data_IF_438664268238
#
_entry.id   IF_438664268238
#
_cell.length_a   1.000
_cell.length_b   1.000
_cell.length_c   1.000
_cell.angle_alpha   90.00
_cell.angle_beta   90.00
_cell.angle_gamma   90.00
#
_symmetry.space_group_name_H-M   'P 1'
#
loop_
_entity.id
_entity.type
_entity.pdbx_description
1 polymer ?
#
# COMPACT_ATOMS: atom_id res chain seq x y z
N UNK A 1 7.45 2.31 36.20
CA UNK A 1 6.34 1.99 34.82
C UNK A 1 5.94 2.53 34.54
N UNK A 2 5.46 3.09 33.46
CA UNK A 2 4.23 4.40 33.04
C UNK A 2 3.99 4.11 31.48
N UNK A 3 2.61 3.69 31.34
CA UNK A 3 2.53 3.31 30.33
C UNK A 3 1.27 4.09 29.32
N UNK A 4 1.81 3.96 28.16
CA UNK A 4 1.22 4.99 27.01
C UNK A 4 -0.35 4.35 26.59
N UNK A 5 -1.44 4.01 26.87
CA UNK A 5 -2.36 3.32 26.24
C UNK A 5 -2.62 4.24 24.49
N UNK A 6 -2.75 3.48 24.07
CA UNK A 6 -3.09 3.98 22.70
C UNK A 6 -4.53 3.19 22.03
N UNK A 7 -5.44 4.01 21.76
CA UNK A 7 -6.50 3.19 21.35
C UNK A 7 -6.58 2.59 19.85
N UNK A 8 -6.68 1.32 19.62
CA UNK A 8 -7.08 1.08 18.22
C UNK A 8 -8.59 0.30 17.48
N UNK A 9 -9.04 1.11 16.35
CA UNK A 9 -10.28 0.54 15.71
C UNK A 9 -10.11 -1.05 16.21
N UNK A 10 -11.34 -1.66 16.30
CA UNK A 10 -11.46 -3.16 16.27
C UNK A 10 -13.28 -3.26 15.94
N UNK A 11 -13.14 -3.89 14.05
CA UNK A 11 -14.21 -4.35 13.64
C UNK A 11 -14.24 -6.19 14.00
N UNK A 12 -15.16 -6.35 14.09
CA UNK A 12 -15.51 -7.71 14.07
C UNK A 12 -16.80 -7.96 13.05
N UNK A 13 -17.05 -9.26 12.39
CA UNK A 13 -17.69 -9.98 11.34
C UNK A 13 -18.17 -11.24 11.69
N UNK A 14 -19.54 -11.23 12.14
CA UNK A 14 -20.25 -12.87 12.60
C UNK A 14 -20.46 -13.42 11.25
N UNK A 15 -19.69 -14.48 11.24
CA UNK A 15 -20.44 -15.54 9.63
C UNK A 15 -20.90 -16.44 10.33
N UNK A 16 -22.25 -16.63 10.50
CA UNK A 16 -22.73 -18.19 10.69
C UNK A 16 -22.51 -19.14 10.18
N UNK A 17 -22.32 -19.03 8.71
CA UNK A 17 -21.73 -20.30 7.62
C UNK A 17 -20.04 -19.90 6.81
N UNK A 18 -20.12 -20.68 6.71
CA UNK A 18 -18.13 -20.61 5.94
C UNK A 18 -18.83 -19.76 4.19
N UNK A 19 -18.12 -18.83 4.32
CA UNK A 19 -18.31 -17.47 3.09
C UNK A 19 -17.34 -17.27 2.46
N UNK A 20 -17.15 -17.33 1.28
CA UNK A 20 -16.96 -16.77 0.27
C UNK A 20 -16.22 -15.63 0.03
N UNK A 21 -14.92 -14.62 0.82
CA UNK A 21 -14.68 -13.37 0.34
C UNK A 21 -13.54 -13.19 0.11
N UNK A 22 -13.29 -12.20 -0.81
CA UNK A 22 -12.22 -11.77 -1.37
C UNK A 22 -11.09 -12.60 -0.60
N UNK A 23 -9.81 -12.83 -1.94
CA UNK A 23 -8.67 -13.65 -1.39
C UNK A 23 -7.43 -12.39 -0.89
N UNK A 24 -6.20 -12.91 -0.82
CA UNK A 24 -5.23 -12.50 -0.43
C UNK A 24 -4.96 -11.41 -1.77
N UNK A 25 -4.00 -10.95 -1.60
CA UNK A 25 -3.68 -9.96 -3.09
C UNK A 25 -2.88 -11.01 -3.53
N UNK A 26 -1.84 -11.78 -2.57
CA UNK A 26 -0.69 -12.29 -2.82
C UNK A 26 -0.53 -14.21 -2.37
N UNK A 27 -0.43 -14.90 -3.11
CA UNK A 27 -0.12 -16.42 -2.58
C UNK A 27 1.24 -17.25 -2.99
N UNK A 28 2.05 -16.68 -2.46
CA UNK A 28 3.16 -17.23 -2.55
C UNK A 28 3.58 -18.86 -2.35
N UNK A 29 2.25 -19.04 -2.57
CA UNK A 29 2.61 -20.47 -2.09
C UNK A 29 2.42 -21.67 -3.53
N UNK A 30 2.23 -20.98 -4.74
CA UNK A 30 1.93 -20.89 -5.68
C UNK A 30 3.41 -21.00 -6.50
N UNK A 31 4.28 -20.36 -6.04
CA UNK A 31 5.69 -20.22 -6.80
C UNK A 31 6.66 -21.50 -7.46
N UNK A 32 6.90 -21.87 -8.08
CA UNK A 32 7.80 -23.24 -7.93
C UNK A 32 8.96 -23.39 -7.28
N UNK A 33 9.60 -24.51 -7.12
CA UNK A 33 10.72 -24.33 -6.17
C UNK A 33 11.35 -25.88 -6.17
N UNK A 34 12.41 -26.13 -5.75
CA UNK A 34 13.60 -27.72 -5.80
C UNK A 34 13.22 -27.55 -4.46
N UNK A 35 12.88 -28.83 -4.24
CA UNK A 35 12.78 -29.73 -2.91
C UNK A 35 13.33 -31.02 -2.76
N UNK A 36 14.51 -31.21 -2.28
CA UNK A 36 15.35 -32.16 -2.77
C UNK A 36 15.16 -33.21 -4.08
N UNK A 37 15.63 -32.57 -5.02
CA UNK A 37 16.34 -32.47 -6.44
C UNK A 37 14.63 -32.42 -7.36
N UNK A 38 12.88 -32.13 -6.73
CA UNK A 38 11.97 -32.37 -7.46
C UNK A 38 11.68 -30.88 -7.50
N UNK A 39 11.30 -30.85 -8.08
CA UNK A 39 10.09 -29.15 -8.40
C UNK A 39 9.00 -29.55 -7.89
N UNK A 40 8.15 -28.62 -7.14
CA UNK A 40 7.24 -28.50 -7.04
C UNK A 40 6.73 -27.30 -7.53
N UNK A 41 5.21 -27.02 -7.61
CA UNK A 41 4.48 -26.61 -8.63
C UNK A 41 5.00 -26.49 -10.30
N UNK A 42 5.18 -27.61 -10.61
CA UNK A 42 5.52 -28.00 -12.33
C UNK A 42 5.17 -27.20 -13.48
N UNK A 43 4.09 -26.39 -13.06
CA UNK A 43 3.18 -25.52 -13.70
C UNK A 43 2.99 -23.83 -13.59
N UNK A 44 3.88 -23.31 -12.77
CA UNK A 44 4.47 -21.80 -12.56
C UNK A 44 5.32 -21.86 -12.42
N UNK A 45 5.57 -20.41 -13.18
CA UNK A 45 7.00 -19.43 -12.91
C UNK A 45 7.01 -19.09 -11.46
N UNK A 46 8.14 -18.63 -11.70
CA UNK A 46 8.93 -17.94 -10.74
C UNK A 46 9.00 -16.12 -11.27
N UNK A 47 7.48 -15.78 -11.44
CA UNK A 47 7.24 -13.97 -11.62
C UNK A 47 6.14 -14.06 -10.96
N UNK A 48 5.86 -12.26 -10.21
CA UNK A 48 4.83 -11.95 -9.88
C UNK A 48 3.46 -12.31 -10.51
N UNK A 49 3.21 -12.54 -11.37
CA UNK A 49 1.35 -12.71 -12.32
C UNK A 49 1.40 -14.59 -11.30
N UNK A 50 2.58 -14.66 -11.25
CA UNK A 50 2.15 -16.70 -10.64
C UNK A 50 1.24 -16.50 -9.38
N UNK A 51 1.85 -15.65 -8.12
CA UNK A 51 1.40 -15.14 -6.98
C UNK A 51 -0.37 -14.40 -6.98
N UNK A 52 0.11 -13.26 -7.74
CA UNK A 52 -0.57 -12.13 -7.51
C UNK A 52 -2.46 -12.50 -7.62
N UNK A 53 -3.08 -12.10 -7.41
CA UNK A 53 -4.56 -12.28 -7.28
C UNK A 53 -5.18 -11.45 -8.39
N UNK A 54 -5.75 -12.38 -9.50
CA UNK A 54 -6.55 -11.90 -10.66
C UNK A 54 -7.12 -10.94 -10.32
N UNK A 55 -7.11 -9.70 -10.44
CA UNK A 55 -8.67 -8.77 -10.13
C UNK A 55 -9.75 -9.12 -11.46
N UNK A 56 -11.28 -9.07 -10.51
CA UNK A 56 -11.99 -9.54 -11.03
C UNK A 56 -12.66 -10.47 -11.53
N UNK A 57 -11.83 -12.07 -10.78
CA UNK A 57 -12.38 -13.09 -10.62
C UNK A 57 -13.43 -14.06 -9.63
N UNK A 58 -13.43 -15.16 -9.30
CA UNK A 58 -14.23 -15.15 -8.13
C UNK A 58 -13.57 -15.23 -7.24
N UNK A 59 -14.14 -15.23 -6.29
CA UNK A 59 -13.06 -15.25 -4.90
C UNK A 59 -12.67 -17.09 -4.49
N UNK A 60 -11.56 -17.06 -4.13
CA UNK A 60 -11.25 -17.96 -3.50
C UNK A 60 -11.08 -18.43 -2.61
N UNK A 61 -10.59 -18.02 -1.81
CA UNK A 61 -10.50 -17.67 -0.52
C UNK A 61 -12.33 -17.77 0.51
N UNK A 62 -12.27 -18.85 1.10
CA UNK A 62 -13.43 -18.92 2.18
C UNK A 62 -13.10 -18.95 3.62
N UNK A 63 -13.67 -17.79 4.42
CA UNK A 63 -13.60 -17.41 5.61
C UNK A 63 -14.75 -18.80 6.33
N UNK A 64 -14.20 -19.39 7.70
CA UNK A 64 -14.86 -20.44 8.39
C UNK A 64 -16.03 -19.53 9.05
N UNK A 65 -16.91 -20.37 9.63
CA UNK A 65 -18.08 -19.52 10.29
C UNK A 65 -17.47 -19.58 11.51
N UNK A 66 -18.16 -18.27 12.13
CA UNK A 66 -17.56 -17.92 13.72
C UNK A 66 -17.58 -16.26 13.72
N UNK A 67 -16.74 -15.66 14.58
CA UNK A 67 -16.73 -14.00 14.76
C UNK A 67 -15.17 -13.59 13.91
N UNK A 68 -15.20 -13.15 13.24
CA UNK A 68 -13.42 -12.32 12.73
C UNK A 68 -13.97 -11.45 13.15
N UNK A 69 -12.25 -11.09 13.85
CA UNK A 69 -11.98 -9.69 14.72
C UNK A 69 -10.83 -9.26 14.14
N UNK A 70 -10.44 -7.75 13.41
CA UNK A 70 -9.93 -7.69 13.07
C UNK A 70 -9.32 -6.06 13.23
N UNK A 71 -8.38 -5.33 13.56
CA UNK A 71 -7.99 -4.01 14.17
C UNK A 71 -6.98 -3.60 13.73
N UNK A 72 -7.09 -1.80 13.27
CA UNK A 72 -6.41 -1.57 13.19
C UNK A 72 -5.19 -0.97 13.85
N UNK A 73 -4.21 -0.54 13.07
CA UNK A 73 -2.83 -0.14 13.75
C UNK A 73 -2.83 1.07 14.26
N UNK A 74 -2.50 2.04 15.26
CA UNK A 74 -2.40 3.16 15.24
C UNK A 74 -1.47 4.09 14.19
N UNK A 75 -2.27 5.25 13.46
CA UNK A 75 -1.92 5.84 12.17
C UNK A 75 -0.27 6.09 12.69
N UNK A 76 0.32 6.73 13.40
CA UNK A 76 1.63 6.78 13.80
C UNK A 76 2.40 5.68 13.76
N UNK A 77 2.21 4.60 13.26
CA UNK A 77 2.98 3.42 13.22
C UNK A 77 2.51 2.60 11.31
N UNK A 78 1.47 3.50 10.97
CA UNK A 78 1.16 2.96 9.41
C UNK A 78 1.72 4.49 8.47
N UNK A 79 2.70 4.92 8.64
CA UNK A 79 3.48 6.06 7.96
C UNK A 79 4.88 5.88 7.98
N UNK A 80 4.78 5.93 6.44
CA UNK A 80 6.19 5.97 6.33
C UNK A 80 7.36 6.87 6.12
N UNK A 81 8.20 6.72 6.49
CA UNK A 81 9.18 7.73 6.60
C UNK A 81 10.21 7.67 5.80
N UNK A 82 10.62 8.38 4.80
CA UNK A 82 11.40 8.75 3.83
C UNK A 82 12.47 9.60 4.35
N UNK A 83 13.89 9.95 4.29
CA UNK A 83 14.59 10.88 4.95
C UNK A 83 15.90 11.11 3.86
N UNK A 84 15.73 12.96 3.56
CA UNK A 84 16.93 13.11 2.71
C UNK A 84 18.47 12.18 2.86
N UNK A 85 18.66 11.56 1.67
CA UNK A 85 20.25 11.12 1.12
C UNK A 85 20.11 9.57 1.63
N UNK A 86 18.68 8.80 2.45
CA UNK A 86 18.77 7.60 2.46
C UNK A 86 17.41 7.42 1.31
N UNK A 87 18.22 5.66 0.71
CA UNK A 87 17.27 4.98 -0.05
C UNK A 87 15.87 4.63 0.41
N UNK A 88 14.72 4.43 0.15
CA UNK A 88 13.68 3.68 0.75
C UNK A 88 13.06 4.79 1.64
N UNK A 89 12.28 3.67 1.73
CA UNK A 89 10.46 4.02 3.32
C UNK A 89 10.82 3.40 4.07
N UNK A 90 10.85 3.67 5.38
CA UNK A 90 11.07 3.15 6.11
C UNK A 90 9.63 3.58 7.57
N UNK A 91 9.38 1.97 7.91
CA UNK A 91 8.05 1.79 8.70
C UNK A 91 8.18 1.43 9.70
N UNK A 92 7.69 2.49 10.70
CA UNK A 92 7.88 2.10 12.15
C UNK A 92 7.59 0.18 12.40
N UNK A 93 8.32 -0.22 13.48
CA UNK A 93 7.88 -1.51 14.09
C UNK A 93 6.21 -2.03 14.75
N UNK A 94 5.65 -2.57 14.47
CA UNK A 94 4.05 -2.77 15.49
C UNK A 94 4.36 -3.55 16.18
N UNK A 95 3.27 -3.62 17.06
CA UNK A 95 3.13 -4.51 18.33
C UNK A 95 3.07 -5.95 18.00
N UNK A 96 3.44 -7.20 18.29
CA UNK A 96 3.56 -8.34 17.78
C UNK A 96 3.21 -9.63 18.68
N UNK A 97 2.56 -8.93 19.81
CA UNK A 97 1.49 -10.04 20.24
C UNK A 97 0.60 -9.02 20.82
N UNK A 98 -0.74 -9.72 21.02
CA UNK A 98 -2.04 -9.44 21.23
C UNK A 98 -2.74 -10.51 21.91
N UNK A 99 -3.09 -10.13 23.20
CA UNK A 99 -4.04 -10.62 24.46
C UNK A 99 -5.43 -11.05 23.95
N UNK A 100 -6.21 -11.41 23.31
CA UNK A 100 -7.70 -11.79 23.04
C UNK A 100 -8.49 -11.98 24.12
N UNK A 101 -9.24 -11.26 24.80
CA UNK A 101 -10.32 -11.64 26.06
C UNK A 101 -11.46 -11.80 25.53
N UNK A 102 -12.28 -13.09 25.82
CA UNK A 102 -13.81 -13.23 25.16
C UNK A 102 -14.48 -13.43 26.54
N UNK A 103 -15.72 -12.26 26.59
CA UNK A 103 -16.07 -12.63 27.84
C UNK A 103 -17.80 -11.99 27.66
N UNK A 104 -18.64 -12.11 28.87
CA UNK A 104 -20.15 -11.37 29.07
C UNK A 104 -20.83 -12.87 27.94
N UNK A 105 -22.16 -12.55 28.04
CA UNK A 105 -23.38 -13.44 27.75
C UNK A 105 -23.48 -15.05 28.46
N UNK A 106 -23.45 -15.05 29.30
CA UNK A 106 -23.28 -16.14 30.11
C UNK A 106 -22.16 -16.75 29.88
N UNK A 107 -21.23 -17.01 28.89
CA UNK A 107 -20.16 -17.48 28.03
C UNK A 107 -19.24 -17.93 29.57
N UNK A 108 -18.37 -18.74 29.33
CA UNK A 108 -17.24 -18.68 30.42
C UNK A 108 -16.23 -18.12 29.16
N UNK A 109 -15.11 -17.16 30.02
CA UNK A 109 -14.38 -16.16 29.77
C UNK A 109 -13.12 -17.21 29.23
N UNK A 110 -12.83 -16.70 27.85
CA UNK A 110 -11.40 -17.59 26.87
C UNK A 110 -10.68 -16.50 26.70
N UNK A 111 -9.49 -16.91 26.50
CA UNK A 111 -8.17 -16.03 26.12
C UNK A 111 -7.31 -16.09 25.62
N UNK A 112 -6.80 -15.54 24.51
CA UNK A 112 -5.58 -16.12 23.51
C UNK A 112 -4.61 -14.81 23.16
N UNK A 113 -3.44 -15.80 22.62
CA UNK A 113 -2.22 -14.51 22.34
C UNK A 113 -2.52 -15.02 20.87
N UNK A 114 -2.85 -13.58 19.93
CA UNK A 114 -1.83 -13.98 18.94
C UNK A 114 -0.50 -13.02 18.85
N UNK A 115 0.67 -14.27 18.39
CA UNK A 115 1.93 -13.92 17.98
C UNK A 115 1.53 -13.31 16.42
N UNK A 116 1.87 -12.24 15.99
CA UNK A 116 1.38 -11.72 15.11
C UNK A 116 2.98 -11.98 13.60
N UNK A 117 4.08 -12.20 14.21
CA UNK A 117 5.57 -12.17 13.45
C UNK A 117 5.72 -13.92 13.81
N UNK A 118 4.90 -14.29 14.55
CA UNK A 118 5.60 -16.27 14.50
C UNK A 118 5.75 -17.23 13.14
N UNK A 119 6.43 -17.33 12.80
CA UNK A 119 7.22 -18.31 11.39
C UNK A 119 6.79 -19.70 11.42
N UNK A 120 5.97 -20.33 10.95
CA UNK A 120 5.19 -21.94 10.96
C UNK A 120 7.79 -21.96 10.50
N UNK A 121 7.29 -23.65 10.90
CA UNK A 121 8.49 -24.59 9.85
C UNK A 121 8.21 -24.75 8.77
N UNK A 122 9.24 -25.05 7.61
CA UNK A 122 9.08 -25.74 6.74
C UNK A 122 8.35 -26.37 6.49
N UNK A 123 7.52 -26.87 5.72
CA UNK A 123 6.11 -28.06 5.25
C UNK A 123 5.26 -27.93 6.35
N UNK A 124 5.01 -27.03 7.21
CA UNK A 124 4.10 -26.38 7.78
C UNK A 124 2.76 -26.28 6.60
N UNK A 125 1.39 -27.02 7.29
CA UNK A 125 0.51 -25.97 6.20
C UNK A 125 -0.77 -25.50 7.58
N UNK A 126 -0.33 -24.31 7.79
CA UNK A 126 -1.76 -24.46 9.15
C UNK A 126 -2.36 -23.88 8.47
N UNK A 127 -3.92 -24.05 9.17
CA UNK A 127 -5.13 -23.32 8.41
C UNK A 127 -4.99 -22.16 9.09
N UNK A 128 -5.98 -21.34 8.05
CA UNK A 128 -6.80 -19.77 8.53
C UNK A 128 -5.32 -18.90 8.61
N UNK A 129 -3.99 -19.44 7.79
CA UNK A 129 -2.34 -18.31 7.94
C UNK A 129 -2.13 -18.32 6.79
N UNK A 130 -2.13 -17.19 6.77
CA UNK A 130 -1.23 -16.36 5.67
C UNK A 130 0.31 -16.65 5.32
N UNK A 131 0.72 -16.68 4.10
CA UNK A 131 1.81 -16.87 3.77
C UNK A 131 2.42 -15.61 3.14
N UNK A 132 3.71 -15.81 3.31
CA UNK A 132 4.69 -14.44 3.33
C UNK A 132 6.03 -15.11 2.28
N UNK A 133 6.86 -14.48 1.42
CA UNK A 133 7.59 -14.59 0.59
C UNK A 133 8.78 -14.82 1.92
N UNK A 134 9.73 -15.57 1.96
CA UNK A 134 10.66 -15.90 2.72
C UNK A 134 12.05 -16.27 2.05
N UNK A 135 13.20 -15.64 2.28
CA UNK A 135 14.04 -16.40 1.77
C UNK A 135 14.98 -16.76 2.62
N UNK A 136 15.55 -17.92 2.82
CA UNK A 136 16.78 -18.62 3.45
C UNK A 136 17.60 -18.66 2.98
N UNK A 137 19.13 -19.02 3.95
CA UNK A 137 20.64 -19.07 3.33
C UNK A 137 20.50 -20.08 2.58
N UNK A 138 20.31 -21.49 2.23
CA UNK A 138 20.19 -22.42 1.47
C UNK A 138 19.58 -22.52 0.22
N UNK A 139 20.05 -23.28 -0.73
CA UNK A 139 19.71 -23.53 -2.14
C UNK A 139 18.13 -24.68 -2.38
N UNK A 140 18.16 -25.37 -1.24
CA UNK A 140 17.06 -26.49 -1.03
C UNK A 140 16.36 -25.50 -0.34
N UNK A 141 14.73 -24.82 -0.95
CA UNK A 141 14.11 -23.86 -0.72
C UNK A 141 12.54 -24.31 -1.09
N UNK A 142 12.26 -23.61 0.06
CA UNK A 142 10.61 -23.49 -0.23
C UNK A 142 10.36 -21.70 0.10
N UNK A 143 9.86 -21.21 -1.16
CA UNK A 143 10.08 -19.64 -1.32
C UNK A 143 8.69 -19.05 -0.61
N UNK A 144 8.42 -19.79 0.55
CA UNK A 144 7.17 -19.18 1.03
C UNK A 144 7.33 -19.56 2.64
N UNK A 145 7.03 -19.00 3.91
CA UNK A 145 6.54 -19.77 4.80
C UNK A 145 5.29 -18.83 5.44
N UNK A 146 4.46 -19.44 6.99
CA UNK A 146 3.40 -19.20 6.91
C UNK A 146 3.58 -17.84 8.05
N UNK A 147 2.89 -17.11 7.97
CA UNK A 147 2.86 -15.76 9.21
C UNK A 147 1.69 -15.85 10.20
N UNK A 148 1.76 -16.02 11.36
CA UNK A 148 1.31 -15.26 12.42
C UNK A 148 0.39 -16.67 13.01
N UNK A 149 0.31 -16.64 14.39
CA UNK A 149 -0.45 -17.81 15.15
C UNK A 149 -1.38 -17.23 16.34
N UNK A 150 -2.66 -18.07 16.93
CA UNK A 150 -2.85 -17.75 18.30
C UNK A 150 -3.07 -19.47 18.82
N UNK A 151 -2.95 -18.65 19.56
CA UNK A 151 -3.27 -19.94 20.96
C UNK A 151 -3.75 -19.65 21.95
N UNK A 152 -4.49 -20.44 22.36
CA UNK A 152 -4.79 -20.10 23.92
C UNK A 152 -3.74 -19.82 24.91
N UNK A 153 -4.85 -19.42 25.84
CA UNK A 153 -3.58 -18.36 27.12
C UNK A 153 -2.73 -19.22 28.10
N UNK A 154 -3.40 -20.62 27.88
CA UNK A 154 -2.92 -21.45 29.07
C UNK A 154 -1.56 -21.84 28.05
N UNK A 155 -1.81 -22.57 27.06
CA UNK A 155 -1.06 -23.27 25.97
C UNK A 155 0.42 -22.29 25.45
N UNK A 156 -0.32 -20.85 25.50
CA UNK A 156 1.05 -19.86 25.33
C UNK A 156 1.78 -19.63 25.98
N UNK A 157 1.51 -19.72 27.41
CA UNK A 157 2.56 -20.04 28.55
C UNK A 157 3.15 -21.12 28.75
N UNK A 158 2.65 -22.60 28.25
CA UNK A 158 3.52 -23.78 28.27
C UNK A 158 3.95 -23.59 26.75
N UNK A 159 4.42 -22.43 25.77
CA UNK A 159 4.57 -22.93 24.53
C UNK A 159 6.22 -23.53 24.46
N UNK A 160 6.48 -24.04 23.39
CA UNK A 160 8.13 -25.12 23.14
C UNK A 160 9.10 -23.68 22.93
N UNK A 161 10.03 -23.75 23.20
CA UNK A 161 11.26 -22.82 23.08
C UNK A 161 12.15 -22.52 21.94
N UNK A 162 11.55 -23.43 20.81
CA UNK A 162 12.40 -23.46 19.43
C UNK A 162 10.94 -22.51 18.47
N UNK A 163 10.29 -22.24 18.84
CA UNK A 163 9.42 -20.99 18.12
C UNK A 163 10.84 -20.24 17.39
N UNK A 164 9.98 -20.05 16.17
CA UNK A 164 10.83 -18.80 15.23
C UNK A 164 10.09 -17.79 14.97
N UNK A 165 10.54 -16.40 14.47
CA UNK A 165 9.62 -15.19 14.63
C UNK A 165 10.92 -14.87 13.60
N UNK A 166 9.96 -13.82 13.05
CA UNK A 166 10.86 -12.82 11.70
C UNK A 166 11.06 -11.50 12.89
N UNK A 167 12.34 -10.86 12.08
CA UNK A 167 12.77 -9.72 13.11
C UNK A 167 12.13 -8.52 13.22
N UNK A 168 11.62 -8.43 11.73
CA UNK A 168 10.64 -6.90 11.73
C UNK A 168 9.95 -7.58 11.13
N UNK A 169 8.46 -6.89 11.94
CA UNK A 169 6.89 -6.29 11.28
C UNK A 169 6.63 -5.14 11.45
N UNK A 170 6.27 -4.49 10.46
CA UNK A 170 5.47 -3.02 10.40
C UNK A 170 4.05 -3.26 9.76
N UNK A 171 3.63 -2.10 9.82
CA UNK A 171 2.34 -2.02 8.92
C UNK A 171 1.98 -2.27 7.36
N UNK A 172 3.06 -2.47 6.72
CA UNK A 172 3.42 -2.97 5.46
C UNK A 172 4.25 -4.35 5.59
N UNK A 173 4.10 -5.37 6.10
CA UNK A 173 4.65 -6.89 6.42
C UNK A 173 5.83 -7.30 6.93
N UNK A 174 6.24 -8.39 6.90
CA UNK A 174 7.45 -8.80 6.83
C UNK A 174 8.93 -8.43 7.08
N UNK A 175 8.55 -6.58 7.33
CA UNK A 175 10.00 -5.83 6.91
C UNK A 175 9.66 -4.21 7.42
N UNK A 176 10.56 -3.96 7.33
CA UNK A 176 10.88 -2.03 7.81
C UNK A 176 10.93 -1.26 6.89
N UNK A 177 11.96 -1.62 6.29
CA UNK A 177 12.29 -0.85 4.76
C UNK A 177 11.82 -1.36 4.15
N UNK A 178 11.41 -0.61 2.41
CA UNK A 178 11.12 -0.79 1.14
C UNK A 178 11.64 0.80 0.29
N UNK A 179 12.34 0.03 -1.09
CA UNK A 179 12.73 0.90 -2.07
C UNK A 179 11.43 1.19 -2.86
N UNK A 180 10.26 0.42 -2.95
CA UNK A 180 9.12 1.24 -3.34
C UNK A 180 7.76 -0.10 -2.70
N UNK A 181 6.83 1.14 -2.38
CA UNK A 181 5.08 0.12 -2.19
C UNK A 181 4.38 -0.27 -3.30
N UNK A 182 4.24 -1.31 -2.86
CA UNK A 182 3.30 -2.37 -4.06
C UNK A 182 1.84 -2.29 -3.27
N UNK A 183 0.88 -2.78 -4.48
CA UNK A 183 -0.19 -2.62 -3.74
C UNK A 183 -0.53 -3.67 -2.13
N UNK A 184 0.03 -4.55 -2.46
CA UNK A 184 0.01 -5.63 -1.53
C UNK A 184 0.15 -4.92 -0.06
N UNK A 185 1.39 -4.23 -0.25
CA UNK A 185 2.45 -3.40 1.40
C UNK A 185 1.59 -2.96 2.03
N UNK A 186 1.25 -1.74 0.59
CA UNK A 186 -0.15 -0.88 1.35
C UNK A 186 -1.40 -1.00 2.07
N UNK A 187 -1.98 -2.28 1.65
CA UNK A 187 -3.00 -2.83 1.78
C UNK A 187 -2.28 -3.71 2.94
N UNK A 188 -1.45 -4.84 3.31
CA UNK A 188 -0.90 -5.26 4.47
C UNK A 188 -1.66 -5.80 5.21
N UNK A 189 -1.42 -4.78 6.24
CA UNK A 189 -2.22 -4.35 7.90
C UNK A 189 -4.03 -3.66 7.55
N UNK A 190 -4.28 -3.33 6.49
CA UNK A 190 -5.50 -2.86 6.51
C UNK A 190 -6.56 -3.56 5.49
N UNK A 191 -6.64 -4.68 4.55
CA UNK A 191 -7.13 -5.81 4.54
C UNK A 191 -7.23 -6.84 5.12
N UNK A 192 -8.23 -7.60 5.52
CA UNK A 192 -8.18 -8.42 6.69
C UNK A 192 -7.61 -9.52 6.05
N UNK A 193 -8.11 -10.22 4.88
CA UNK A 193 -7.33 -11.23 3.98
C UNK A 193 -5.71 -11.59 4.33
N UNK A 194 -5.33 -10.19 3.84
CA UNK A 194 -3.63 -10.26 3.93
C UNK A 194 -2.94 -10.40 5.60
N UNK A 195 -3.93 -10.05 6.16
CA UNK A 195 -3.03 -10.12 7.74
C UNK A 195 -4.33 -10.97 8.53
N UNK A 196 -4.84 -11.93 8.47
CA UNK A 196 -5.68 -12.66 9.08
C UNK A 196 -5.66 -12.82 10.37
N UNK A 197 -4.02 -13.62 9.64
CA UNK A 197 -3.25 -14.53 11.11
C UNK A 197 -2.24 -13.40 12.03
N UNK A 198 -2.28 -12.22 11.53
CA UNK A 198 -0.93 -10.93 12.25
C UNK A 198 -2.11 -10.09 12.80
N UNK A 199 -2.72 -9.49 12.14
CA UNK A 199 -4.03 -8.53 12.72
C UNK A 199 -4.86 -8.76 12.97
N UNK A 200 -5.08 -10.06 12.63
CA UNK A 200 -6.24 -10.41 12.68
C UNK A 200 -6.73 -11.72 13.77
N UNK A 201 -8.00 -12.10 14.15
CA UNK A 201 -8.41 -13.49 15.11
C UNK A 201 -9.75 -13.88 14.28
N UNK A 202 -9.76 -15.07 15.12
CA UNK A 202 -10.74 -15.87 14.42
C UNK A 202 -11.51 -16.79 16.01
N UNK A 203 -12.96 -16.38 15.91
CA UNK A 203 -13.29 -17.34 17.41
C UNK A 203 -14.72 -18.26 16.33
N UNK A 204 -13.68 -19.72 16.48
CA UNK A 204 -15.08 -20.34 15.59
C UNK A 204 -16.05 -21.27 16.90
N UNK A 205 -16.65 -20.65 17.66
CA UNK A 205 -17.21 -21.00 19.16
C UNK A 205 -18.35 -20.86 18.33
N UNK A 206 -19.14 -19.69 17.46
CA UNK A 206 -20.41 -19.06 16.76
C UNK A 206 -20.72 -19.52 15.65
N UNK A 207 -21.92 -20.23 15.09
CA UNK A 207 -22.07 -20.95 13.96
C UNK A 207 -23.46 -20.75 13.75
N UNK A 208 -23.97 -21.20 12.67
CA UNK A 208 -25.67 -21.25 12.55
C UNK A 208 -26.69 -21.11 13.96
N UNK A 209 -26.05 -22.54 14.53
CA UNK A 209 -26.52 -22.77 15.53
C UNK A 209 -26.10 -22.64 16.71
N UNK A 210 -24.90 -21.18 17.11
CA UNK A 210 -24.35 -20.34 18.07
C UNK A 210 -24.58 -18.99 17.84
N UNK A 211 -25.53 -18.35 17.68
CA UNK A 211 -25.42 -17.15 17.68
C UNK A 211 -24.40 -16.34 18.80
N UNK A 212 -23.96 -14.85 18.74
CA UNK A 212 -23.33 -14.33 19.47
C UNK A 212 -24.46 -13.77 20.32
N UNK A 213 -24.93 -14.42 22.10
CA UNK A 213 -25.10 -13.46 23.22
C UNK A 213 -25.57 -12.43 22.87
N UNK A 214 -26.22 -11.59 23.37
CA UNK A 214 -26.24 -10.23 24.02
C UNK A 214 -25.09 -10.03 25.15
N UNK A 215 -24.27 -8.55 24.94
CA UNK A 215 -23.52 -8.38 26.03
C UNK A 215 -21.94 -8.99 25.06
N UNK A 216 -21.74 -10.28 24.90
CA UNK A 216 -20.40 -10.59 24.48
C UNK A 216 -19.67 -9.56 24.03
N UNK A 217 -18.52 -9.52 24.20
CA UNK A 217 -17.42 -8.46 24.63
C UNK A 217 -16.43 -9.37 24.37
N UNK A 218 -15.51 -8.51 23.61
CA UNK A 218 -13.91 -8.52 23.01
C UNK A 218 -13.11 -7.14 23.60
N UNK A 219 -11.91 -7.83 24.12
CA UNK A 219 -11.09 -6.76 24.46
C UNK A 219 -9.48 -7.26 24.01
N UNK A 220 -9.27 -6.33 22.85
CA UNK A 220 -7.49 -6.40 22.26
C UNK A 220 -6.98 -5.50 23.07
N UNK A 221 -5.86 -5.89 23.49
CA UNK A 221 -4.30 -5.51 24.03
C UNK A 221 -3.23 -5.75 22.97
N UNK A 222 -2.72 -5.18 22.66
CA UNK A 222 -1.21 -5.05 22.08
C UNK A 222 -0.14 -4.83 22.27
N UNK A 223 0.85 -5.31 22.38
CA UNK A 223 2.57 -5.23 22.69
C UNK A 223 3.83 -5.40 22.52
N UNK A 224 4.81 -4.65 22.39
CA UNK A 224 5.72 -5.54 21.94
C UNK A 224 6.42 -6.34 22.65
N UNK A 225 7.03 -7.79 21.77
CA UNK A 225 7.83 -8.84 22.57
C UNK A 225 8.92 -8.37 23.23
N UNK A 226 9.76 -7.62 22.58
CA UNK A 226 10.99 -7.18 22.97
C UNK A 226 10.89 -5.62 23.26
N UNK A 227 10.91 -4.80 24.33
CA UNK A 227 10.95 -3.28 24.58
C UNK A 227 11.88 -2.46 23.71
N UNK A 228 12.95 -3.05 23.16
CA UNK A 228 14.30 -2.53 22.09
C UNK A 228 13.18 -2.48 21.03
N UNK A 229 12.53 -2.78 20.30
CA UNK A 229 11.55 -2.95 19.07
C UNK A 229 10.44 -1.92 19.38
N UNK A 230 10.31 -1.37 21.08
CA UNK A 230 8.91 -0.39 21.49
C UNK A 230 9.38 1.11 20.39
N UNK A 231 8.01 1.95 19.78
CA UNK A 231 7.75 3.14 19.27
C UNK A 231 8.39 3.91 20.04
N UNK A 232 7.89 4.10 21.08
CA UNK A 232 7.85 5.12 22.16
C UNK A 232 9.32 5.09 22.75
N UNK A 233 9.78 3.43 23.25
CA UNK A 233 11.36 3.39 23.47
C UNK A 233 12.29 4.42 22.42
N UNK A 234 12.14 4.08 21.43
CA UNK A 234 12.69 4.30 20.09
C UNK A 234 12.65 5.99 19.63
N UNK A 235 11.33 6.47 19.78
CA UNK A 235 11.31 7.72 19.98
C UNK A 235 11.68 8.51 21.11
N UNK A 236 11.99 8.40 22.34
CA UNK A 236 12.10 8.88 23.61
C UNK A 236 13.75 9.20 23.08
N UNK A 237 14.65 7.83 22.61
CA UNK A 237 16.09 7.68 22.81
C UNK A 237 16.55 8.50 21.48
N UNK A 238 15.86 8.69 20.18
CA UNK A 238 16.20 9.71 19.39
C UNK A 238 15.87 11.01 19.46
N UNK A 239 15.63 11.54 20.69
CA UNK A 239 15.07 12.53 21.11
C UNK A 239 15.81 13.28 22.68
N UNK A 240 16.38 12.13 23.07
CA UNK A 240 17.44 12.46 24.77
C UNK A 240 18.91 12.53 23.87
N UNK A 241 19.54 13.62 24.72
CA UNK A 241 19.50 13.56 26.63
C UNK A 241 18.95 14.73 27.03
N UNK A 242 18.84 16.00 26.10
CA UNK A 242 18.37 17.39 26.79
C UNK A 242 16.89 18.06 26.52
N UNK A 243 15.87 17.10 26.80
CA UNK A 243 14.33 17.89 26.77
C UNK A 243 13.77 17.43 27.83
N UNK A 244 13.12 18.59 28.49
CA UNK A 244 11.68 18.63 29.77
C UNK A 244 10.75 17.52 28.89
N UNK A 245 10.27 17.20 30.07
CA UNK A 245 8.47 16.22 29.70
C UNK A 245 7.77 16.99 29.15
N UNK A 246 7.60 18.57 28.94
CA UNK A 246 6.58 19.23 28.02
C UNK A 246 6.95 19.43 26.50
N UNK A 247 8.24 19.40 26.15
CA UNK A 247 8.96 18.94 24.85
C UNK A 247 8.58 18.25 24.53
N UNK A 248 8.80 16.84 25.45
CA UNK A 248 8.25 15.52 24.58
C UNK A 248 6.97 15.36 23.88
N UNK A 249 6.19 15.77 25.09
CA UNK A 249 5.02 15.96 24.91
C UNK A 249 4.64 16.56 23.42
N UNK A 250 5.03 17.65 23.37
CA UNK A 250 4.52 18.53 21.89
C UNK A 250 5.14 17.75 20.43
N UNK A 251 6.54 16.83 20.85
CA UNK A 251 7.20 16.46 19.67
C UNK A 251 6.55 15.10 19.30
N UNK A 252 5.62 14.34 20.40
CA UNK A 252 5.14 13.64 20.38
C UNK A 252 3.53 13.53 19.59
N UNK A 253 2.82 14.75 19.82
CA UNK A 253 1.87 15.30 19.45
C UNK A 253 2.24 15.65 17.87
N UNK A 254 3.03 16.12 17.64
CA UNK A 254 3.47 16.57 16.27
C UNK A 254 3.74 15.44 15.30
N UNK A 255 4.37 14.02 15.77
CA UNK A 255 5.31 13.60 15.18
C UNK A 255 3.84 12.07 14.95
N UNK A 256 3.22 11.71 16.10
CA UNK A 256 2.73 10.37 16.36
C UNK A 256 1.04 10.72 16.36
N UNK A 257 0.72 12.40 16.43
CA UNK A 257 -0.48 12.92 16.34
C UNK A 257 -1.23 12.60 17.82
N UNK A 258 -0.93 12.05 18.91
CA UNK A 258 -1.22 11.72 20.34
C UNK A 258 -1.19 12.86 21.16
N UNK A 259 -2.59 13.20 21.24
CA UNK A 259 -2.71 14.15 22.69
C UNK A 259 -2.59 13.27 23.85
N UNK A 260 -1.49 13.47 25.01
CA UNK A 260 -1.20 12.82 26.04
C UNK A 260 -1.44 13.66 27.35
N UNK A 261 -2.16 12.99 28.34
CA UNK A 261 -2.08 13.88 29.29
C UNK A 261 -1.41 13.40 30.69
N UNK A 262 -0.14 13.46 31.21
CA UNK A 262 0.40 13.37 32.37
C UNK A 262 -0.16 14.16 33.04
N UNK A 263 -0.48 12.89 34.65
CA UNK A 263 -0.61 13.62 35.88
C UNK A 263 0.51 14.40 36.36
N UNK A 264 0.13 15.39 37.54
CA UNK A 264 0.98 16.10 38.21
C UNK A 264 2.13 14.96 38.85
N UNK A 265 2.92 14.95 38.92
CA UNK A 265 4.26 13.91 39.64
C UNK A 265 4.15 12.76 38.79
N UNK A 266 3.54 12.31 37.57
CA UNK A 266 3.80 11.02 36.91
C UNK A 266 4.92 11.37 35.78
N UNK A 267 6.03 9.81 36.14
CA UNK A 267 6.97 10.18 35.11
C UNK A 267 6.52 9.99 33.18
N UNK A 268 7.21 10.31 32.73
CA UNK A 268 6.98 10.34 30.68
C UNK A 268 6.33 8.77 30.65
N UNK A 269 5.63 7.98 29.86
CA UNK A 269 5.62 6.48 29.65
C UNK A 269 6.60 6.05 29.08
N UNK A 270 7.31 5.09 29.49
CA UNK A 270 8.02 4.33 28.71
C UNK A 270 7.86 3.47 27.33
N UNK A 271 6.16 2.60 27.61
CA UNK A 271 6.04 1.52 26.73
C UNK A 271 4.98 2.20 26.24
N UNK A 272 4.48 1.70 25.06
CA UNK A 272 2.85 1.46 24.43
C UNK A 272 2.23 0.46 24.56
N UNK A 273 1.51 0.42 25.02
CA UNK A 273 0.04 -0.76 24.57
C UNK A 273 -1.07 -0.21 23.72
N UNK A 274 -1.38 -1.18 22.60
CA UNK A 274 -2.51 -0.99 21.94
C UNK A 274 -3.60 -1.04 22.73
N UNK A 275 -4.60 -0.67 22.68
CA UNK A 275 -5.97 -1.06 23.08
C UNK A 275 -7.26 -1.12 22.58
N UNK A 276 -8.16 -1.75 22.28
CA UNK A 276 -9.88 -2.11 21.97
C UNK A 276 -10.29 -2.52 22.63
N UNK A 277 -11.98 -2.27 22.95
CA UNK A 277 -12.60 -2.83 23.12
C UNK A 277 -14.19 -2.80 22.01
N UNK A 278 -14.86 -4.10 21.96
CA UNK A 278 -15.70 -4.55 21.47
C UNK A 278 -17.21 -5.11 22.26
N UNK A 279 -18.28 -4.71 22.30
CA UNK A 279 -19.31 -5.34 22.42
C UNK A 279 -20.66 -5.65 21.31
N UNK A 280 -21.08 -6.66 21.29
CA UNK A 280 -21.39 -6.95 20.35
C UNK A 280 -23.60 -6.58 21.08
N UNK A 281 -24.22 -6.25 19.54
CA UNK A 281 -25.58 -5.78 19.96
C UNK A 281 -26.37 -6.77 18.96
N UNK A 282 -26.70 -7.84 19.43
CA UNK A 282 -27.60 -8.98 18.45
C UNK A 282 -28.80 -8.44 18.10
N UNK A 283 -29.09 -8.42 16.59
CA UNK A 283 -30.32 -7.85 16.40
C UNK A 283 -30.26 -6.54 15.59
N UNK A 284 -28.96 -5.73 15.86
CA UNK A 284 -28.97 -4.76 15.00
C UNK A 284 -28.07 -4.81 13.88
N UNK A 285 -28.39 -4.49 12.60
CA UNK A 285 -27.79 -4.41 11.55
C UNK A 285 -26.78 -3.66 11.56
N UNK A 286 -25.43 -4.45 11.84
CA UNK A 286 -23.90 -3.74 12.27
C UNK A 286 -23.52 -3.83 10.70
N UNK A 287 -23.75 -3.40 9.68
CA UNK A 287 -23.33 -3.09 7.99
C UNK A 287 -22.51 -1.66 8.68
N UNK A 288 -21.68 -1.53 8.91
CA UNK A 288 -21.05 -0.43 9.12
C UNK A 288 -21.40 0.93 8.19
N UNK A 289 -22.33 1.98 8.76
CA UNK A 289 -23.24 2.84 7.58
C UNK A 289 -22.22 3.52 6.43
N UNK A 290 -20.96 3.60 6.76
CA UNK A 290 -20.06 3.81 6.12
C UNK A 290 -19.30 2.97 4.80
N UNK A 291 -19.68 1.46 5.32
CA UNK A 291 -19.79 0.29 4.15
C UNK A 291 -20.95 0.91 3.30
N UNK A 292 -22.33 1.44 3.85
CA UNK A 292 -23.18 1.21 2.94
C UNK A 292 -23.00 2.21 2.37
N UNK A 293 -22.34 3.46 2.47
CA UNK A 293 -22.05 4.86 1.77
C UNK A 293 -20.96 4.83 0.86
N UNK A 294 -21.00 3.18 0.61
CA UNK A 294 -19.65 3.11 -0.66
C UNK A 294 -20.90 2.88 -1.86
N UNK A 295 -21.69 3.03 -1.99
CA UNK A 295 -22.45 2.97 -3.27
C UNK A 295 -22.38 4.43 -4.09
N UNK A 296 -20.97 4.50 -4.44
CA UNK A 296 -20.27 5.42 -5.49
C UNK A 296 -20.58 4.77 -6.68
N UNK A 297 -20.96 5.96 -7.47
CA UNK A 297 -21.03 5.69 -8.98
C UNK A 297 -19.14 6.08 -9.22
N UNK A 298 -19.40 4.97 -10.45
CA UNK A 298 -17.93 5.25 -10.72
C UNK A 298 -17.88 5.46 -12.06
N UNK A 299 -16.82 6.68 -12.41
CA UNK A 299 -16.70 7.29 -13.94
C UNK A 299 -15.31 6.92 -14.26
N UNK A 300 -14.92 6.75 -15.59
CA UNK A 300 -13.71 5.77 -15.87
C UNK A 300 -13.32 7.20 -17.02
N UNK A 301 -12.12 7.93 -16.98
CA UNK A 301 -11.54 8.35 -17.95
C UNK A 301 -9.81 8.60 -18.22
N UNK A 302 -9.16 8.76 -19.30
CA UNK A 302 -7.64 8.72 -19.29
C UNK A 302 -7.02 9.06 -18.49
N UNK A 303 -7.14 10.32 -17.97
CA UNK A 303 -7.14 11.45 -16.64
C UNK A 303 -8.09 11.79 -16.10
N UNK A 304 -8.09 12.78 -14.53
CA UNK A 304 -8.61 12.79 -13.79
C UNK A 304 -9.71 13.78 -14.48
N UNK A 305 -9.11 14.29 -15.05
CA UNK A 305 -10.27 15.96 -15.42
C UNK A 305 -11.59 15.29 -16.73
N UNK A 306 -10.88 13.90 -17.82
CA UNK A 306 -11.98 13.27 -18.19
C UNK A 306 -12.89 12.55 -17.77
N UNK A 307 -12.42 12.16 -16.29
CA UNK A 307 -13.44 11.11 -15.18
C UNK A 307 -14.51 11.91 -15.20
N UNK A 308 -13.87 13.30 -14.16
CA UNK A 308 -14.61 14.25 -13.94
C UNK A 308 -15.84 14.79 -14.42
N UNK A 309 -15.61 15.15 -15.72
CA UNK A 309 -16.31 15.48 -17.20
C UNK A 309 -17.22 13.89 -17.20
N UNK A 310 -17.00 13.01 -17.54
CA UNK A 310 -17.76 11.58 -17.68
C UNK A 310 -18.61 11.61 -16.99
N UNK A 311 -18.02 11.88 -15.60
CA UNK A 311 -19.38 12.01 -14.09
C UNK A 311 -20.51 13.17 -13.91
N UNK A 312 -19.48 13.95 -14.31
CA UNK A 312 -20.73 15.27 -14.51
C UNK A 312 -21.55 15.49 -15.72
N UNK A 313 -21.15 15.08 -16.64
CA UNK A 313 -22.13 14.61 -17.71
C UNK A 313 -23.33 13.52 -17.90
N UNK A 314 -22.98 12.39 -16.55
CA UNK A 314 -23.93 11.69 -16.16
C UNK A 314 -24.58 12.27 -15.03
N UNK A 315 -24.50 13.41 -14.06
CA UNK A 315 -25.29 13.51 -13.65
C UNK A 315 -26.65 14.75 -13.92
N UNK A 316 -25.85 15.52 -14.95
CA UNK A 316 -26.64 16.31 -16.05
C UNK A 316 -27.47 15.57 -17.00
N UNK A 317 -27.35 14.99 -17.33
CA UNK A 317 -28.34 13.87 -18.26
C UNK A 317 -28.01 12.18 -17.84
N UNK A 318 -29.14 11.53 -17.40
CA UNK A 318 -29.30 10.66 -16.84
C UNK A 318 -29.58 9.56 -18.44
N UNK A 319 -30.39 10.02 -19.32
CA UNK A 319 -31.23 9.41 -20.42
C UNK A 319 -30.82 9.13 -21.24
N UNK A 320 -29.82 10.33 -22.02
CA UNK A 320 -29.46 10.82 -23.23
C UNK A 320 -27.94 10.36 -23.55
N UNK A 321 -27.44 9.49 -24.24
CA UNK A 321 -26.36 9.10 -24.06
C UNK A 321 -25.38 9.86 -25.19
N UNK A 322 -26.08 10.42 -26.17
CA UNK A 322 -25.94 11.44 -27.39
C UNK A 322 -25.02 13.04 -26.51
N UNK A 323 -25.95 13.60 -25.86
CA UNK A 323 -26.27 14.17 -25.38
C UNK A 323 -24.96 14.34 -23.97
N UNK A 324 -24.46 13.45 -23.53
CA UNK A 324 -23.51 13.21 -22.68
C UNK A 324 -22.59 13.24 -23.01
N UNK A 325 -22.37 12.54 -23.88
CA UNK A 325 -20.75 12.99 -24.78
C UNK A 325 -20.47 14.43 -25.36
N UNK A 326 -21.52 15.23 -25.67
CA UNK A 326 -21.96 16.28 -26.05
C UNK A 326 -21.11 17.30 -24.74
N UNK A 327 -21.66 16.71 -23.79
CA UNK A 327 -21.88 17.60 -22.40
C UNK A 327 -20.15 17.44 -21.81
N UNK A 328 -19.64 15.87 -22.27
CA UNK A 328 -17.99 16.08 -21.91
C UNK A 328 -17.24 16.48 -22.65
N UNK A 329 -17.50 16.55 -24.05
CA UNK A 329 -16.47 17.28 -24.54
C UNK A 329 -16.53 18.28 -24.44
N UNK A 330 -17.77 19.27 -24.16
CA UNK A 330 -17.66 21.26 -23.69
C UNK A 330 -16.58 20.79 -21.97
N UNK A 331 -17.42 20.12 -21.45
CA UNK A 331 -16.50 20.18 -19.90
C UNK A 331 -14.82 19.75 -20.22
N UNK A 332 -14.70 19.05 -21.23
CA UNK A 332 -13.17 19.20 -21.33
C UNK A 332 -12.58 19.66 -22.05
N UNK A 333 -13.26 20.85 -22.82
CA UNK A 333 -12.50 21.90 -23.40
C UNK A 333 -12.77 22.98 -22.75
N UNK A 334 -13.42 23.27 -21.62
CA UNK A 334 -13.74 24.47 -20.78
C UNK A 334 -12.14 23.73 -20.31
N UNK A 335 -12.07 23.14 -19.68
CA UNK A 335 -10.68 22.55 -18.85
C UNK A 335 -9.33 23.13 -19.32
N UNK A 336 -9.51 22.93 -20.82
CA UNK A 336 -8.29 22.83 -21.60
C UNK A 336 -8.26 24.04 -22.58
N UNK A 337 -9.14 25.47 -21.75
CA UNK A 337 -9.65 26.56 -22.40
C UNK A 337 -8.11 27.50 -22.88
N UNK A 338 -7.19 27.45 -21.89
CA UNK A 338 -6.03 28.07 -21.64
C UNK A 338 -5.11 27.94 -23.01
N UNK A 339 -4.71 26.56 -22.75
CA UNK A 339 -4.11 25.83 -24.43
C UNK A 339 -4.98 26.64 -25.85
N UNK A 340 -6.54 26.48 -25.72
CA UNK A 340 -6.87 26.74 -27.07
C UNK A 340 -7.36 28.06 -27.02
N UNK A 341 -7.38 28.81 -26.66
CA UNK A 341 -7.54 30.37 -26.41
C UNK A 341 -6.43 30.98 -27.40
N UNK A 342 -5.19 30.64 -27.88
CA UNK A 342 -4.49 31.17 -28.56
C UNK A 342 -4.77 30.92 -30.23
N UNK A 343 -5.56 29.81 -30.38
CA UNK A 343 -6.01 29.00 -31.75
C UNK A 343 -6.84 29.84 -32.04
N UNK A 344 -6.88 30.25 -33.52
CA UNK A 344 -7.54 31.53 -34.33
C UNK A 344 -8.66 30.27 -35.15
N UNK A 345 -7.87 29.31 -35.63
CA UNK A 345 -8.31 28.32 -36.62
C UNK A 345 -7.97 26.59 -35.62
N UNK A 346 -8.46 25.84 -36.67
CA UNK A 346 -8.78 24.28 -36.21
C UNK A 346 -8.68 24.04 -35.01
N UNK A 347 -9.91 24.98 -34.23
CA UNK A 347 -10.19 24.34 -32.71
C UNK A 347 -10.13 22.64 -32.41
N UNK A 348 -11.17 22.15 -33.45
CA UNK A 348 -11.44 21.07 -33.30
C UNK A 348 -10.31 19.82 -33.18
N UNK A 349 -9.48 20.07 -34.42
CA UNK A 349 -8.36 19.06 -34.47
C UNK A 349 -7.01 19.24 -33.36
N UNK A 350 -6.86 20.75 -32.73
CA UNK A 350 -6.37 21.19 -32.09
C UNK A 350 -6.63 20.34 -30.46
N UNK A 351 -8.29 20.62 -30.26
CA UNK A 351 -8.61 20.01 -29.04
C UNK A 351 -8.68 18.23 -28.98
N UNK A 352 -8.16 17.66 -30.42
CA UNK A 352 -8.59 16.42 -30.30
C UNK A 352 -7.22 15.70 -30.22
N UNK A 353 -6.31 16.67 -30.50
CA UNK A 353 -4.91 16.56 -30.37
C UNK A 353 -4.45 17.14 -28.89
N UNK A 354 -4.73 17.83 -28.35
CA UNK A 354 -4.46 18.06 -26.64
C UNK A 354 -5.16 16.87 -26.36
N UNK A 355 -6.14 16.47 -26.02
CA UNK A 355 -6.92 15.08 -25.22
C UNK A 355 -5.71 14.23 -25.97
N UNK A 356 -5.21 13.59 -26.60
CA UNK A 356 -4.53 12.62 -27.05
C UNK A 356 -3.33 13.17 -26.28
N UNK A 357 -2.90 13.61 -26.87
CA UNK A 357 -1.15 13.92 -25.80
C UNK A 357 -1.72 14.37 -24.28
N UNK A 358 -2.59 15.06 -23.29
CA UNK A 358 -3.12 14.01 -21.67
C UNK A 358 -3.11 13.08 -21.60
N UNK A 359 -3.19 12.32 -22.59
CA UNK A 359 -4.29 10.47 -22.53
C UNK A 359 -2.49 10.09 -22.51
N UNK A 360 -1.37 10.75 -22.63
CA UNK A 360 0.01 9.64 -22.24
C UNK A 360 1.21 10.66 -21.40
N UNK A 361 1.59 10.24 -20.89
CA UNK A 361 2.92 10.39 -19.91
C UNK A 361 4.10 10.74 -20.90
N UNK A 362 4.12 12.36 -21.35
CA UNK A 362 5.34 12.48 -21.97
C UNK A 362 7.01 11.98 -21.64
N UNK A 363 7.32 11.56 -22.15
CA UNK A 363 8.83 10.69 -22.02
C UNK A 363 9.87 11.63 -22.21
N UNK A 364 10.86 12.82 -21.09
CA UNK A 364 11.60 13.86 -22.03
C UNK A 364 12.65 12.82 -22.61
N UNK A 365 13.19 12.64 -23.66
CA UNK A 365 13.74 11.90 -24.37
C UNK A 365 15.43 12.87 -25.07
N UNK A 366 14.79 13.85 -24.76
CA UNK A 366 16.36 14.58 -25.36
C UNK A 366 16.37 15.60 -24.64
N UNK A 367 17.41 15.93 -24.55
CA UNK A 367 17.55 17.81 -23.68
C UNK A 367 18.24 18.34 -24.47
N UNK A 368 17.72 19.86 -24.75
CA UNK A 368 18.26 20.49 -25.79
C UNK A 368 18.44 22.12 -24.71
N UNK A 369 19.80 22.26 -24.67
CA UNK A 369 20.37 23.95 -24.22
C UNK A 369 19.90 24.67 -24.99
N UNK A 370 19.42 25.70 -24.82
CA UNK A 370 19.43 27.06 -25.76
C UNK A 370 19.86 28.49 -24.95
N UNK A 371 20.26 29.15 -25.20
CA UNK A 371 20.61 30.54 -24.86
C UNK A 371 19.18 31.13 -24.33
N UNK A 372 19.01 31.61 -23.38
CA UNK A 372 17.85 33.04 -23.33
C UNK A 372 18.27 34.04 -22.93
N UNK A 373 17.78 34.77 -23.44
CA UNK A 373 17.81 36.58 -22.24
C UNK A 373 17.93 36.03 -20.67
N UNK A 374 18.73 36.93 -20.02
CA UNK A 374 18.08 36.86 -18.41
C UNK A 374 17.11 37.90 -18.31
N UNK A 375 15.87 37.20 -18.06
CA UNK A 375 14.68 37.68 -17.78
C UNK A 375 14.70 38.31 -16.21
N UNK A 376 14.57 39.72 -15.91
CA UNK A 376 14.67 40.91 -15.07
C UNK A 376 14.16 40.23 -14.11
N UNK A 377 15.20 39.66 -12.97
CA UNK A 377 14.38 39.06 -11.21
C UNK A 377 13.70 39.66 -10.80
N UNK A 378 13.17 41.02 -10.99
CA UNK A 378 11.63 41.62 -10.26
C UNK A 378 10.59 41.51 -10.79
N UNK A 379 10.59 40.46 -11.86
CA UNK A 379 9.08 39.56 -12.47
C UNK A 379 9.30 38.40 -11.60
N UNK A 380 10.21 37.56 -11.40
CA UNK A 380 10.52 35.85 -10.58
C UNK A 380 10.28 35.78 -9.55
N UNK A 381 10.05 36.87 -8.67
CA UNK A 381 9.61 36.81 -7.63
C UNK A 381 7.98 36.57 -6.99
N UNK A 382 7.25 36.96 -7.43
CA UNK A 382 6.07 36.86 -7.80
C UNK A 382 5.22 35.38 -8.08
N UNK A 383 5.64 34.74 -7.08
CA UNK A 383 5.39 32.52 -7.37
C UNK A 383 3.88 32.59 -8.00
N UNK A 384 3.21 32.94 -9.12
CA UNK A 384 2.08 33.17 -9.76
C UNK A 384 2.34 32.93 -11.20
N UNK A 385 3.31 33.15 -11.87
CA UNK A 385 3.27 33.04 -13.28
C UNK A 385 3.78 31.64 -13.59
N UNK A 386 3.21 30.71 -14.04
CA UNK A 386 2.93 29.90 -15.09
C UNK A 386 4.14 29.98 -16.14
N UNK A 387 4.54 28.81 -16.45
CA UNK A 387 6.20 29.05 -17.28
C UNK A 387 5.51 29.03 -18.70
N UNK A 388 4.24 28.75 -19.07
CA UNK A 388 3.74 29.35 -19.89
C UNK A 388 3.62 31.03 -20.59
N UNK A 389 3.77 31.88 -19.40
CA UNK A 389 3.16 33.34 -19.22
C UNK A 389 4.94 34.30 -19.76
N UNK A 390 5.99 33.46 -19.48
CA UNK A 390 7.24 34.07 -20.07
C UNK A 390 7.09 34.29 -21.64
N UNK A 391 6.78 33.42 -22.76
CA UNK A 391 6.90 33.57 -23.77
C UNK A 391 5.77 34.76 -24.68
N UNK A 392 4.48 35.58 -23.66
CA UNK A 392 3.38 36.13 -23.75
C UNK A 392 3.89 37.88 -24.17
N UNK A 393 5.61 38.19 -23.87
CA UNK A 393 5.79 39.77 -23.48
C UNK A 393 7.25 39.73 -24.27
N UNK A 394 7.62 38.52 -24.67
CA UNK A 394 8.68 39.13 -25.69
C UNK A 394 8.48 38.95 -27.16
N UNK A 395 8.04 39.69 -27.38
CA UNK A 395 8.24 40.04 -29.35
C UNK A 395 9.67 40.09 -29.51
N UNK A 396 9.69 38.63 -29.80
CA UNK A 396 10.77 38.35 -30.99
C UNK A 396 12.18 39.15 -30.93
N UNK A 397 12.82 39.05 -29.56
CA UNK A 397 14.15 39.77 -29.66
C UNK A 397 15.19 38.46 -30.50
N UNK A 398 15.18 37.96 -31.88
CA UNK A 398 16.25 37.52 -31.93
C UNK A 398 17.40 37.91 -32.07
N UNK A 399 17.91 37.25 -30.77
CA UNK A 399 19.24 37.71 -30.27
C UNK A 399 20.24 36.95 -31.39
N UNK A 400 20.61 37.71 -32.04
CA UNK A 400 21.57 36.85 -32.99
C UNK A 400 23.22 36.81 -32.66
N UNK A 401 23.14 35.44 -31.52
CA UNK A 401 24.06 34.77 -31.03
C UNK A 401 25.83 34.85 -32.29
N UNK A 402 26.71 35.52 -31.54
CA UNK A 402 28.03 35.36 -32.42
C UNK A 402 28.10 33.83 -33.42
N UNK A 403 28.97 34.12 -34.00
CA UNK A 403 29.06 32.25 -34.62
C UNK A 403 29.58 31.58 -33.64
N UNK A 404 30.64 32.28 -33.60
CA UNK A 404 31.04 31.29 -32.01
C UNK A 404 30.70 30.48 -30.80
N UNK A 405 29.33 31.36 -30.43
CA UNK A 405 28.57 30.70 -29.43
C UNK A 405 27.56 29.81 -29.67
N UNK A 406 27.17 30.42 -31.35
CA UNK A 406 26.39 29.19 -31.93
C UNK A 406 26.78 28.30 -32.34
N UNK A 407 28.11 27.89 -32.72
CA UNK A 407 29.05 26.92 -33.16
C UNK A 407 28.42 25.87 -32.12
N UNK A 408 29.35 26.35 -30.32
CA UNK A 408 29.32 26.10 -29.20
C UNK A 408 28.19 25.29 -28.63
N UNK A 409 27.04 25.98 -28.74
CA UNK A 409 26.04 25.29 -28.22
C UNK A 409 25.19 24.18 -29.30
N UNK A 410 25.37 24.55 -30.46
CA UNK A 410 25.40 23.01 -31.49
C UNK A 410 26.22 21.69 -31.14
N UNK A 411 27.17 22.15 -30.86
CA UNK A 411 28.03 20.81 -30.27
C UNK A 411 27.72 20.30 -28.99
N UNK A 412 27.22 21.35 -27.84
CA UNK A 412 26.86 20.75 -26.62
C UNK A 412 25.12 19.77 -27.12
N UNK A 413 24.82 20.79 -28.08
CA UNK A 413 22.97 19.57 -28.28
C UNK A 413 23.73 18.51 -29.16
N UNK A 414 24.53 18.45 -29.74
CA UNK A 414 24.66 17.57 -30.63
C UNK A 414 25.54 16.34 -30.10
N UNK A 415 26.27 16.99 -28.46
CA UNK A 415 26.86 15.92 -27.84
C UNK A 415 25.71 15.12 -26.99
N UNK A 416 25.00 16.07 -26.48
CA UNK A 416 23.55 15.56 -25.94
C UNK A 416 22.86 14.92 -25.65
N UNK A 417 22.48 15.01 -27.55
CA UNK A 417 21.69 13.96 -28.34
C UNK A 417 22.42 12.81 -28.31
N UNK A 418 23.43 12.53 -28.78
CA UNK A 418 23.95 11.37 -28.75
C UNK A 418 24.00 10.88 -27.25
N UNK A 419 24.87 11.29 -26.36
CA UNK A 419 24.55 10.66 -24.85
C UNK A 419 22.76 10.29 -24.38
N UNK A 420 22.06 10.80 -24.89
CA UNK A 420 20.83 10.61 -24.74
C UNK A 420 19.81 9.29 -25.48
N UNK A 421 20.13 9.27 -26.64
CA UNK A 421 20.13 8.85 -27.78
C UNK A 421 20.59 7.10 -27.52
N UNK A 422 21.92 7.06 -27.15
CA UNK A 422 22.56 5.94 -25.99
C UNK A 422 22.08 5.37 -24.99
N UNK A 423 21.79 6.40 -23.98
CA UNK A 423 20.42 5.91 -22.58
C UNK A 423 19.91 5.51 -22.81
N UNK A 424 19.32 5.97 -24.09
CA UNK A 424 17.62 5.12 -24.18
C UNK A 424 17.53 4.01 -25.19
N UNK A 425 19.28 4.07 -26.01
CA UNK A 425 18.99 2.59 -26.46
C UNK A 425 19.76 1.74 -25.04
N UNK A 426 20.04 1.40 -24.18
CA UNK A 426 20.49 0.81 -22.86
C UNK A 426 19.41 0.52 -22.15
N UNK A 427 18.37 1.67 -22.18
CA UNK A 427 17.18 1.14 -21.48
C UNK A 427 15.79 0.40 -21.91
N UNK A 428 16.14 0.67 -23.84
CA UNK A 428 15.44 -0.49 -24.37
C UNK A 428 16.00 -1.36 -24.67
N UNK A 429 17.58 -1.58 -24.39
CA UNK A 429 18.35 -3.45 -24.05
C UNK A 429 17.79 -3.83 -23.23
N UNK A 430 17.25 -2.76 -22.21
CA UNK A 430 17.19 -4.03 -20.50
C UNK A 430 15.94 -4.21 -20.47
N UNK A 431 14.95 -3.81 -21.12
CA UNK A 431 13.41 -4.15 -21.27
C UNK A 431 13.24 -5.41 -22.40
N UNK A 432 13.77 -4.83 -23.68
CA UNK A 432 13.82 -6.42 -24.57
C UNK A 432 14.40 -7.62 -23.64
N UNK A 433 15.53 -7.58 -22.76
CA UNK A 433 16.21 -8.41 -21.95
C UNK A 433 14.85 -9.10 -21.29
N UNK A 434 14.41 -7.92 -20.33
CA UNK A 434 13.97 -8.61 -19.56
C UNK A 434 12.34 -9.17 -20.18
N UNK A 435 11.45 -8.52 -21.33
CA UNK A 435 10.53 -9.35 -21.89
C UNK A 435 10.79 -10.72 -22.49
N UNK A 436 12.00 -10.50 -23.53
CA UNK A 436 12.69 -12.24 -23.48
C UNK A 436 12.64 -12.78 -22.86
N UNK A 437 13.06 -12.69 -21.52
CA UNK A 437 13.26 -13.78 -20.19
C UNK A 437 11.82 -13.86 -19.70
N UNK A 438 10.92 -12.82 -19.69
CA UNK A 438 9.78 -13.07 -19.59
C UNK A 438 8.74 -14.21 -20.20
N UNK A 439 9.29 -14.21 -21.76
CA UNK A 439 8.40 -14.70 -22.61
C UNK A 439 8.86 -16.22 -22.70
N UNK A 440 10.37 -16.26 -22.57
CA UNK A 440 11.09 -17.37 -22.25
C UNK A 440 10.84 -18.86 -21.11
N UNK A 441 10.74 -17.68 -19.89
CA UNK A 441 9.82 -18.84 -18.50
C UNK A 441 8.35 -19.14 -19.34
N UNK A 442 7.16 -17.82 -19.45
CA UNK A 442 6.32 -18.18 -19.80
C UNK A 442 5.98 -19.78 -20.76
N UNK A 443 6.96 -19.46 -21.70
CA UNK A 443 6.77 -20.83 -23.01
C UNK A 443 7.63 -21.72 -22.72
N UNK A 444 8.55 -21.85 -21.92
CA UNK A 444 9.31 -22.80 -21.24
C UNK A 444 7.84 -23.86 -20.29
N UNK A 445 6.42 -23.39 -19.69
CA UNK A 445 6.03 -23.50 -18.69
C UNK A 445 4.98 -24.31 -20.12
N UNK A 446 4.89 -23.71 -21.02
CA UNK A 446 3.36 -24.48 -22.18
C UNK A 446 3.99 -25.55 -22.48
N UNK A 447 5.26 -25.79 -22.56
CA UNK A 447 5.83 -27.12 -23.67
C UNK A 447 5.92 -27.64 -22.49
N UNK A 448 5.77 -27.63 -21.25
CA UNK A 448 6.32 -28.81 -20.22
C UNK A 448 4.25 -29.61 -20.01
N UNK A 449 3.13 -28.75 -20.07
CA UNK A 449 2.17 -29.09 -19.90
C UNK A 449 1.64 -30.07 -20.96
N UNK A 450 2.32 -29.73 -22.07
CA UNK A 450 1.85 -30.66 -23.72
C UNK A 450 2.72 -31.76 -23.40
N UNK A 451 3.23 -31.97 -22.83
CA UNK A 451 3.84 -33.32 -22.23
C UNK A 451 3.48 -34.49 -21.29
N UNK A 452 2.13 -33.41 -20.27
CA UNK A 452 1.71 -34.21 -19.25
C UNK A 452 0.28 -35.12 -19.61
N UNK A 453 -0.16 -34.32 -21.14
CA UNK A 453 -1.36 -34.85 -21.56
C UNK A 453 -1.17 -35.97 -22.65
N UNK A 454 -0.18 -36.55 -22.50
CA UNK A 454 0.41 -37.73 -23.43
C UNK A 454 1.05 -38.91 -22.86
#
# INVERSE_FOLDING_TARGET
>A
MTTLLVPVYLDALYLPTKTNVLEEMTDYSKLPYYKNSQLVNRGSAYISETVLTVPFTQPQLSLKAGIHLHWSLPDALTNGIARDGEQGITFPLVPNRWLIIRRGGNLVEKKWVVESDYLYPEGATPEDTINILYYPATNEYQPYRFLGRKLELGAWRSRPTNSQYIKELSAIGPFATVDNLDNEKIAFAGFYPNCRSVFGFHDGDFTTNTTPPKDLRYDVIGWYSDGKNDYLDKFIKEQYPDRDPLSLLDSLQSKAGWTVEIGNNQSFPDRLLCHASLSFAPGASVTNPQASKLQGTIAVGNNQEEAIAAYVARQLDTTNTENRKTIEEQLEAIQMSGRLVQQNLDFGPKFRQGLHEDSFTGQCKEISWQVVPESDPKISQSGSANPANAVQGEGIMQVTLSATIGDRISEVNEAQREYDQQLAKVGSIREQVYADWYIALLGAMRYNEKQIDK
#
